data_IF_078432991325
#
_entry.id   IF_078432991325
#
_cell.length_a   1.000
_cell.length_b   1.000
_cell.length_c   1.000
_cell.angle_alpha   90.00
_cell.angle_beta   90.00
_cell.angle_gamma   90.00
#
_symmetry.space_group_name_H-M   'P 1'
#
loop_
_entity.id
_entity.type
_entity.pdbx_description
1 polymer ?
#
# COMPACT_ATOMS: atom_id res chain seq x y z
N UNK A 1 -19.44 -1.57 6.90
CA UNK A 1 -17.99 -1.61 6.89
C UNK A 1 -18.63 -2.31 5.31
N UNK A 2 -17.75 -2.05 4.09
CA UNK A 2 -17.62 -2.35 2.75
C UNK A 2 -16.53 -2.72 2.41
N UNK A 3 -16.30 -4.42 2.69
CA UNK A 3 -15.31 -4.93 2.12
C UNK A 3 -14.64 -4.98 0.78
N UNK A 4 -13.76 -4.38 0.07
CA UNK A 4 -13.90 -4.72 -1.49
C UNK A 4 -12.65 -5.42 -1.68
N UNK A 5 -12.69 -6.35 -2.64
CA UNK A 5 -11.65 -7.33 -3.13
C UNK A 5 -11.86 -7.28 -4.35
N UNK A 6 -10.58 -7.62 -5.31
CA UNK A 6 -10.15 -7.49 -6.14
C UNK A 6 -9.93 -8.58 -6.87
N UNK A 7 -10.84 -8.72 -8.16
CA UNK A 7 -10.48 -10.45 -8.69
C UNK A 7 -9.34 -10.92 -9.04
N UNK A 8 -8.78 -10.00 -9.40
CA UNK A 8 -6.96 -10.39 -10.21
C UNK A 8 -6.13 -10.17 -9.43
N UNK A 9 -6.09 -10.47 -7.86
CA UNK A 9 -5.10 -10.32 -6.88
C UNK A 9 -5.48 -12.04 -6.36
N UNK A 10 -6.86 -12.35 -6.39
CA UNK A 10 -7.11 -14.12 -5.70
C UNK A 10 -5.97 -14.71 -5.83
N UNK A 11 -5.48 -14.76 -7.01
CA UNK A 11 -4.55 -15.85 -7.22
C UNK A 11 -2.57 -15.26 -6.72
N UNK A 12 -2.75 -14.21 -5.82
CA UNK A 12 -1.48 -13.70 -4.93
C UNK A 12 -1.32 -14.78 -4.22
N UNK A 13 0.10 -14.78 -3.95
CA UNK A 13 0.30 -15.90 -2.93
C UNK A 13 1.26 -14.95 -2.00
N UNK A 14 1.73 -15.20 -0.65
CA UNK A 14 1.85 -14.51 0.02
C UNK A 14 2.28 -15.35 1.95
N UNK A 15 2.66 -14.84 2.64
CA UNK A 15 2.87 -15.65 3.75
C UNK A 15 1.49 -14.94 4.81
N UNK A 16 0.46 -15.98 5.38
CA UNK A 16 -0.46 -15.82 5.91
C UNK A 16 -0.23 -15.94 7.54
N UNK A 17 -0.25 -15.28 8.49
CA UNK A 17 -0.04 -16.00 9.89
C UNK A 17 -1.18 -16.74 10.31
N UNK A 18 -0.83 -18.02 11.42
CA UNK A 18 -1.22 -19.02 11.49
C UNK A 18 -2.56 -18.83 12.73
N UNK A 19 -3.90 -19.10 12.81
CA UNK A 19 -4.64 -18.83 14.08
C UNK A 19 -5.33 -17.76 13.41
N UNK A 20 -6.28 -16.77 13.80
CA UNK A 20 -7.40 -15.94 14.20
C UNK A 20 -6.44 -14.59 14.61
N UNK A 21 -6.26 -13.80 13.51
CA UNK A 21 -5.62 -11.85 14.17
C UNK A 21 -6.87 -11.34 13.39
N UNK A 22 -6.62 -10.09 13.90
CA UNK A 22 -7.09 -8.70 13.09
C UNK A 22 -6.27 -7.64 13.40
N UNK A 23 -6.57 -6.89 12.20
CA UNK A 23 -5.85 -5.46 11.81
C UNK A 23 -7.12 -4.64 12.14
N UNK A 24 -6.65 -3.37 12.48
CA UNK A 24 -7.21 -1.90 12.45
C UNK A 24 -7.88 -2.10 11.36
N UNK A 25 -9.44 -1.80 10.88
CA UNK A 25 -10.43 -1.11 10.32
C UNK A 25 -9.95 0.80 9.86
N UNK A 26 -8.74 0.87 10.36
CA UNK A 26 -8.20 2.83 9.86
C UNK A 26 -6.69 2.63 9.82
N UNK A 27 -6.62 3.48 9.18
CA UNK A 27 -4.92 3.89 8.99
C UNK A 27 -4.45 3.50 7.35
N UNK A 28 -3.50 4.30 6.90
CA UNK A 28 -2.65 3.54 5.78
C UNK A 28 -1.49 3.01 6.39
N UNK A 29 -0.45 2.23 5.31
CA UNK A 29 0.49 1.76 5.76
C UNK A 29 1.44 2.09 4.72
N UNK A 30 2.59 2.27 5.19
CA UNK A 30 3.52 2.79 4.49
C UNK A 30 4.67 1.49 3.96
N UNK A 31 4.78 0.65 3.03
CA UNK A 31 4.78 -0.42 2.52
C UNK A 31 6.35 -0.80 1.96
N UNK A 32 7.03 0.98 1.51
CA UNK A 32 8.43 0.75 1.35
C UNK A 32 8.70 2.38 1.90
N UNK A 33 9.87 2.86 2.64
CA UNK A 33 9.97 3.85 2.64
C UNK A 33 10.79 4.49 1.30
N UNK A 34 10.86 5.92 1.50
CA UNK A 34 11.58 6.45 0.48
C UNK A 34 11.39 8.26 0.37
N UNK A 35 12.32 8.64 -0.18
CA UNK A 35 12.46 10.24 0.09
C UNK A 35 12.50 11.37 -1.42
N UNK A 36 12.12 11.03 -2.28
CA UNK A 36 11.99 11.77 -3.62
C UNK A 36 10.86 11.68 -4.40
N UNK A 37 9.45 10.64 -4.34
CA UNK A 37 8.28 10.87 -4.30
C UNK A 37 7.17 10.13 -3.85
N UNK A 38 6.20 10.23 -3.15
CA UNK A 38 5.74 9.09 -2.38
C UNK A 38 4.40 8.64 -3.57
N UNK A 39 4.30 7.18 -3.49
CA UNK A 39 3.20 6.36 -4.78
C UNK A 39 2.15 6.11 -3.53
N UNK A 40 0.85 7.02 -3.38
CA UNK A 40 -0.32 6.46 -2.83
C UNK A 40 -1.30 5.32 -3.27
N UNK A 41 -1.50 4.00 -3.26
CA UNK A 41 -2.70 3.35 -3.70
C UNK A 41 -2.77 2.25 -2.66
N UNK A 42 -3.87 1.58 -2.96
CA UNK A 42 -4.95 0.53 -2.69
C UNK A 42 -5.09 -0.69 -3.45
N UNK A 43 -5.45 -1.81 -2.93
CA UNK A 43 -6.07 -2.91 -3.70
C UNK A 43 -4.86 -3.81 -4.95
N UNK A 44 -5.51 -4.00 -6.02
CA UNK A 44 -4.43 -4.21 -7.07
C UNK A 44 -3.62 -2.98 -7.31
N UNK A 45 -3.64 -1.62 -6.73
CA UNK A 45 -3.25 -0.64 -7.37
C UNK A 45 -1.87 -0.33 -6.43
N UNK A 46 -1.06 -1.14 -5.00
CA UNK A 46 -0.50 -1.11 -4.83
C UNK A 46 0.84 -2.14 -5.69
N UNK A 47 -0.32 -3.24 -5.86
CA UNK A 47 0.90 -4.14 -6.42
C UNK A 47 2.05 -3.46 -7.61
N UNK A 48 1.24 -2.56 -8.16
CA UNK A 48 1.65 -2.00 -9.57
C UNK A 48 2.61 -0.73 -9.11
N UNK A 49 2.29 -0.04 -7.95
CA UNK A 49 3.18 0.96 -7.32
C UNK A 49 3.88 0.25 -7.22
N UNK A 50 4.03 -0.61 -6.29
CA UNK A 50 5.63 -1.26 -6.01
C UNK A 50 6.42 -1.58 -6.78
N UNK A 51 5.85 -2.31 -7.97
CA UNK A 51 6.64 -2.93 -9.35
C UNK A 51 7.27 -1.39 -9.86
N UNK A 52 6.54 -0.45 -9.83
CA UNK A 52 6.91 0.98 -10.17
C UNK A 52 8.02 1.60 -8.97
N UNK A 53 8.42 1.47 -7.91
CA UNK A 53 8.93 1.64 -7.42
C UNK A 53 10.12 0.92 -7.02
N UNK A 54 10.23 -0.07 -7.66
CA UNK A 54 11.57 -0.96 -8.14
C UNK A 54 12.30 -0.17 -9.99
N UNK A 55 11.10 -0.43 -10.54
CA UNK A 55 11.87 0.83 -11.92
C UNK A 55 12.39 1.76 -11.35
N UNK A 56 11.64 2.55 -10.69
CA UNK A 56 12.59 3.89 -10.07
C UNK A 56 13.58 3.79 -9.77
N UNK A 57 13.63 2.88 -8.93
CA UNK A 57 14.81 2.65 -8.25
C UNK A 57 16.67 2.23 -8.97
N UNK A 58 15.83 1.39 -9.96
CA UNK A 58 17.15 1.15 -11.04
C UNK A 58 17.20 2.14 -11.81
N UNK A 59 16.68 3.27 -11.22
CA UNK A 59 16.99 4.69 -12.22
C UNK A 59 17.31 5.87 -11.30
N UNK A 60 18.00 5.29 -9.83
CA UNK A 60 18.02 5.92 -8.40
C UNK A 60 17.17 6.91 -8.19
N UNK A 61 15.93 6.73 -8.18
CA UNK A 61 15.12 7.37 -7.92
C UNK A 61 14.05 6.28 -6.20
N UNK A 62 14.34 7.26 -4.96
CA UNK A 62 13.85 6.44 -3.85
C UNK A 62 12.04 6.98 -3.38
N UNK A 63 11.33 6.28 -4.12
CA UNK A 63 10.11 6.11 -3.98
C UNK A 63 9.45 5.81 -3.14
N UNK A 64 8.07 6.34 -1.94
CA UNK A 64 8.03 5.65 -0.77
C UNK A 64 6.50 4.94 -1.27
N UNK A 65 6.07 3.90 -0.81
CA UNK A 65 4.64 3.69 -1.36
C UNK A 65 3.84 3.20 0.16
N UNK A 66 2.54 3.85 -0.05
CA UNK A 66 1.77 4.45 1.15
C UNK A 66 0.24 3.15 0.33
N UNK A 67 0.26 1.87 1.08
CA UNK A 67 -0.95 1.44 1.25
C UNK A 67 -2.19 2.08 2.01
N UNK A 68 -3.58 2.82 1.28
CA UNK A 68 -4.22 2.95 2.01
C UNK A 68 -4.90 2.30 2.85
N UNK A 69 -5.12 1.16 2.87
CA UNK A 69 -6.27 0.10 3.34
C UNK A 69 -7.34 0.19 3.46
N UNK A 70 -7.99 1.57 4.08
CA UNK A 70 -9.24 2.17 4.33
C UNK A 70 -9.59 3.63 3.63
N UNK A 71 -10.42 3.60 3.02
CA UNK A 71 -11.17 4.37 2.11
C UNK A 71 -11.71 5.77 2.49
N UNK A 72 -12.14 5.24 3.63
CA UNK A 72 -13.32 6.29 4.61
C UNK A 72 -13.58 5.46 5.87
N UNK A 73 -12.78 6.23 6.87
CA UNK A 73 -12.40 7.60 6.60
C UNK A 73 -10.92 7.67 6.24
N UNK A 74 -10.47 8.35 5.46
CA UNK A 74 -9.34 8.39 4.74
C UNK A 74 -8.37 9.18 5.45
N UNK A 75 -7.01 7.75 6.08
CA UNK A 75 -5.96 8.76 6.54
C UNK A 75 -5.31 9.34 5.56
N UNK A 76 -5.87 10.98 5.25
CA UNK A 76 -4.82 11.63 5.09
C UNK A 76 -3.64 12.67 6.06
N UNK A 77 -3.36 12.02 7.13
CA UNK A 77 -2.23 12.46 7.74
C UNK A 77 -1.10 11.75 7.35
N UNK A 78 -1.21 10.30 7.34
CA UNK A 78 0.50 9.64 7.27
C UNK A 78 0.56 10.06 5.45
N UNK A 79 -0.54 10.76 4.85
CA UNK A 79 -0.24 10.92 3.49
C UNK A 79 0.42 12.22 2.96
N UNK A 80 -0.20 13.24 4.01
CA UNK A 80 0.46 13.98 4.35
C UNK A 80 2.05 14.65 4.85
N UNK A 81 2.15 13.66 5.84
CA UNK A 81 3.56 13.57 6.52
C UNK A 81 4.88 12.93 5.66
N UNK A 82 4.27 12.24 4.12
CA UNK A 82 4.86 11.85 3.31
C UNK A 82 5.38 13.14 2.32
N UNK A 83 4.56 13.57 1.87
CA UNK A 83 4.76 14.69 0.60
C UNK A 83 5.83 15.84 0.65
#
# INVERSE_FOLDING_TARGET
VVFIEHSLIYRNRGLVPAGDYTLPLEGAEVRREGTDVTLVSWSRGLYLALGAAEELAEQGISAEVIDMRVLRPLDTETVIESV
#
